data_IF_184832612865
#
_entry.id   IF_184832612865
#
_cell.length_a   1.000
_cell.length_b   1.000
_cell.length_c   1.000
_cell.angle_alpha   90.00
_cell.angle_beta   90.00
_cell.angle_gamma   90.00
#
_symmetry.space_group_name_H-M   'P 1'
#
loop_
_entity.id
_entity.type
_entity.pdbx_description
1 polymer ?
#
# COMPACT_ATOMS: atom_id res chain seq x y z
N UNK A 1 -23.42 -7.08 -8.37
CA UNK A 1 -22.61 -8.23 -7.96
C UNK A 1 -21.28 -8.06 -7.73
N UNK A 2 -20.14 -7.54 -7.17
CA UNK A 2 -18.66 -7.07 -7.66
C UNK A 2 -18.18 -7.61 -6.16
N UNK A 3 -18.45 -8.83 -5.58
CA UNK A 3 -17.68 -9.26 -4.45
C UNK A 3 -16.26 -9.81 -4.49
N UNK A 4 -15.77 -9.96 -6.01
CA UNK A 4 -14.13 -10.09 -6.14
C UNK A 4 -13.27 -9.24 -6.66
N UNK A 5 -11.76 -9.14 -5.86
CA UNK A 5 -10.85 -8.26 -6.32
C UNK A 5 -10.19 -8.82 -7.21
N UNK A 6 -10.29 -7.76 -8.29
CA UNK A 6 -9.13 -8.16 -9.59
C UNK A 6 -8.04 -7.74 -9.17
N UNK A 7 -6.54 -8.91 -10.08
CA UNK A 7 -5.30 -8.13 -9.85
C UNK A 7 -5.03 -6.70 -10.21
N UNK A 8 -5.90 -5.86 -11.13
CA UNK A 8 -5.75 -4.77 -11.42
C UNK A 8 -5.78 -3.50 -10.03
N UNK A 9 -6.90 -4.14 -9.32
CA UNK A 9 -7.56 -3.69 -7.91
C UNK A 9 -6.62 -3.98 -6.95
N UNK A 10 -5.90 -4.95 -7.05
CA UNK A 10 -4.59 -5.40 -6.32
C UNK A 10 -2.99 -4.59 -6.16
N UNK A 11 -3.10 -4.02 -7.83
CA UNK A 11 -2.28 -3.21 -7.72
C UNK A 11 -2.42 -2.22 -7.65
N UNK A 12 -3.36 -1.40 -8.09
CA UNK A 12 -3.71 -0.28 -7.33
C UNK A 12 -3.58 -0.28 -5.87
N UNK A 13 -3.90 -1.23 -4.98
CA UNK A 13 -3.92 -1.07 -3.59
C UNK A 13 -2.37 -1.61 -3.56
N UNK A 14 -1.31 -2.13 -3.83
CA UNK A 14 -0.17 -1.64 -4.00
C UNK A 14 1.00 -1.12 -3.80
N UNK A 15 0.65 -0.51 -5.33
CA UNK A 15 1.10 0.88 -5.47
C UNK A 15 0.48 2.01 -4.53
N UNK A 16 -0.69 2.32 -4.24
CA UNK A 16 -0.70 3.31 -3.10
C UNK A 16 0.01 2.61 -1.74
N UNK A 17 0.03 1.75 -1.49
CA UNK A 17 0.67 1.66 0.39
C UNK A 17 2.35 2.08 -0.21
N UNK A 18 2.76 0.90 -0.95
CA UNK A 18 4.37 1.42 -1.55
C UNK A 18 4.49 2.83 -1.27
N UNK A 19 3.74 3.62 -1.92
CA UNK A 19 3.73 5.41 -2.61
C UNK A 19 3.53 5.86 -0.76
N UNK A 20 2.74 5.21 0.02
CA UNK A 20 2.68 6.20 1.33
C UNK A 20 4.10 5.98 2.22
N UNK A 21 4.45 5.20 2.21
CA UNK A 21 5.04 4.20 3.30
C UNK A 21 6.29 4.53 2.47
N UNK A 22 6.73 5.06 1.31
CA UNK A 22 8.06 5.52 0.18
C UNK A 22 8.49 7.02 1.30
N UNK A 23 6.91 7.55 1.05
CA UNK A 23 6.78 9.05 1.02
C UNK A 23 6.63 9.61 2.84
N UNK A 24 6.32 8.59 3.64
CA UNK A 24 6.67 9.15 4.97
C UNK A 24 4.83 8.83 5.48
N UNK A 25 4.15 8.67 4.28
CA UNK A 25 2.49 7.85 4.96
C UNK A 25 2.86 6.95 5.93
N UNK A 26 1.45 6.11 5.95
CA UNK A 26 1.05 4.94 6.49
C UNK A 26 -0.10 4.48 5.42
N UNK A 27 0.02 3.04 5.77
CA UNK A 27 -0.92 2.13 4.86
C UNK A 27 -2.64 2.26 4.73
N UNK A 28 -2.74 2.91 6.83
CA UNK A 28 -4.28 3.40 6.77
C UNK A 28 -4.08 4.12 5.76
N UNK A 29 -3.73 5.58 5.27
CA UNK A 29 -3.94 6.19 4.67
C UNK A 29 -4.12 5.69 3.53
N UNK A 30 -3.28 4.81 2.56
CA UNK A 30 -3.47 4.37 1.50
C UNK A 30 -4.76 3.58 1.22
N UNK A 31 -5.15 2.95 1.70
CA UNK A 31 -6.55 1.55 2.03
C UNK A 31 -7.84 2.90 2.14
N UNK A 32 -7.57 4.31 2.84
CA UNK A 32 -8.45 5.30 2.49
C UNK A 32 -8.86 5.80 1.29
N UNK A 33 -7.93 5.98 0.64
CA UNK A 33 -7.51 6.15 -0.53
C UNK A 33 -7.94 5.99 -1.68
N UNK A 34 -7.36 4.36 -1.85
CA UNK A 34 -8.31 3.03 -2.73
C UNK A 34 -9.46 2.52 -2.41
N UNK A 35 -9.96 2.87 -1.14
CA UNK A 35 -11.29 2.67 -0.54
C UNK A 35 -12.51 3.67 -1.17
N UNK A 36 -12.16 4.99 -1.78
CA UNK A 36 -12.70 5.68 -2.54
C UNK A 36 -12.56 5.96 -3.61
N UNK A 37 -11.20 5.43 -4.03
CA UNK A 37 -11.06 4.84 -5.48
C UNK A 37 -11.89 4.31 -6.07
N UNK A 38 -11.97 2.74 -5.60
CA UNK A 38 -12.88 1.60 -5.65
C UNK A 38 -14.07 1.30 -5.16
N UNK A 39 -14.55 2.05 -4.07
CA UNK A 39 -15.81 2.13 -3.95
C UNK A 39 -16.04 1.32 -2.72
N UNK A 40 -14.80 0.78 -2.09
CA UNK A 40 -15.00 -0.22 -0.91
C UNK A 40 -14.27 0.44 -0.04
N UNK A 41 -14.69 -0.02 1.39
CA UNK A 41 -13.84 0.80 2.74
C UNK A 41 -13.07 0.23 2.72
N UNK A 42 -12.05 0.98 3.48
CA UNK A 42 -10.79 1.01 4.06
C UNK A 42 -10.09 -0.11 4.57
N UNK A 43 -11.29 -0.72 5.32
CA UNK A 43 -11.20 -1.85 6.32
C UNK A 43 -11.08 -3.06 5.15
N UNK A 44 -11.60 -3.30 4.23
CA UNK A 44 -12.18 -4.26 3.18
C UNK A 44 -10.64 -4.08 2.34
N UNK A 45 -9.93 -3.32 2.10
CA UNK A 45 -8.91 -2.32 1.76
C UNK A 45 -7.52 -3.43 2.41
N UNK A 46 -7.59 -3.14 3.49
CA UNK A 46 -6.77 -3.38 4.69
C UNK A 46 -6.50 -5.10 4.67
N UNK A 47 -7.87 -5.67 4.80
CA UNK A 47 -8.09 -6.57 4.79
C UNK A 47 -7.45 -7.81 4.15
N UNK A 48 -7.50 -7.16 2.59
CA UNK A 48 -7.31 -7.58 1.05
C UNK A 48 -5.45 -7.66 1.17
N UNK A 49 -5.29 -6.21 1.48
CA UNK A 49 -3.77 -5.99 1.95
C UNK A 49 -2.93 -6.96 2.74
N UNK A 50 -3.41 -7.10 3.74
CA UNK A 50 -3.00 -8.13 4.73
C UNK A 50 -2.84 -9.10 4.53
N UNK A 51 -3.58 -9.77 4.02
CA UNK A 51 -4.01 -11.27 3.62
C UNK A 51 -4.13 -12.11 2.06
N UNK A 52 -3.59 -11.33 1.28
CA UNK A 52 -3.22 -11.61 -0.12
C UNK A 52 -2.18 -10.93 -1.00
N UNK A 53 -2.28 -9.62 -0.40
CA UNK A 53 -1.12 -8.44 -1.64
C UNK A 53 0.11 -8.54 -1.47
N UNK A 54 -0.29 -8.30 0.22
CA UNK A 54 1.78 -8.01 0.84
C UNK A 54 2.61 -8.98 0.53
N UNK A 55 1.72 -10.47 0.49
CA UNK A 55 2.74 -11.40 -0.07
C UNK A 55 3.42 -11.58 -0.97
N UNK A 56 2.94 -11.24 -1.83
CA UNK A 56 3.42 -10.48 -3.27
C UNK A 56 4.16 -9.27 -3.30
N UNK A 57 4.57 -8.98 -3.16
CA UNK A 57 4.98 -7.20 -2.70
C UNK A 57 5.68 -6.92 -1.14
N UNK A 58 6.25 -8.28 -0.44
CA UNK A 58 7.09 -7.79 0.75
C UNK A 58 8.31 -7.44 0.31
N UNK A 59 9.05 -7.63 -0.23
CA UNK A 59 10.44 -7.00 -1.13
C UNK A 59 10.60 -5.71 -1.11
N UNK A 60 9.13 -5.01 -2.19
CA UNK A 60 8.97 -3.86 -2.53
C UNK A 60 8.77 -3.20 -1.19
N UNK A 61 7.67 -3.41 -0.27
CA UNK A 61 7.36 -2.78 0.59
C UNK A 61 8.65 -2.64 1.92
N UNK A 62 9.47 -3.56 2.31
CA UNK A 62 10.81 -3.69 2.69
C UNK A 62 11.61 -2.66 2.18
N UNK A 63 11.78 -2.60 0.67
CA UNK A 63 12.89 -1.55 0.14
C UNK A 63 11.63 -0.29 0.22
N UNK A 64 10.53 0.12 0.33
CA UNK A 64 9.81 1.35 0.76
C UNK A 64 10.34 1.87 1.91
N UNK A 65 10.15 1.02 2.92
CA UNK A 65 10.71 1.37 4.34
C UNK A 65 11.98 1.83 4.42
N UNK A 66 13.16 0.92 3.98
CA UNK A 66 14.25 1.61 3.64
C UNK A 66 14.67 2.68 3.48
N UNK A 67 14.17 3.11 2.06
CA UNK A 67 14.12 4.33 1.36
C UNK A 67 13.61 5.60 2.15
N UNK A 68 12.29 5.33 2.94
CA UNK A 68 11.61 6.27 4.12
C UNK A 68 12.71 6.55 4.99
N UNK A 69 13.32 5.47 5.23
CA UNK A 69 14.61 5.79 6.75
C UNK A 69 15.81 6.54 6.56
N UNK A 70 16.19 6.01 4.73
CA UNK A 70 17.01 6.78 4.09
C UNK A 70 17.08 8.39 3.60
N UNK A 71 16.00 8.74 3.29
CA UNK A 71 15.51 9.98 2.95
C UNK A 71 15.76 10.94 4.55
N UNK A 72 14.40 9.88 5.75
CA UNK A 72 14.27 10.77 7.09
C UNK A 72 15.83 10.69 7.73
N UNK A 73 16.90 10.15 7.52
CA UNK A 73 17.98 10.02 8.23
C UNK A 73 19.03 9.77 7.70
N UNK A 74 19.00 9.48 6.35
CA UNK A 74 20.43 9.37 5.53
C UNK A 74 21.02 11.00 5.21
N UNK A 75 22.05 11.30 5.20
CA UNK A 75 22.16 12.27 4.88
C UNK A 75 22.13 12.47 3.29
N UNK A 76 21.71 13.36 2.94
CA UNK A 76 21.55 14.03 1.66
C UNK A 76 23.00 14.51 1.39
N UNK A 77 23.80 13.40 0.37
CA UNK A 77 25.07 14.14 0.01
C UNK A 77 25.00 14.29 -1.04
#
# INVERSE_FOLDING_TARGET
MHRVWTSEQDNILAEAVLRHIREGGTAIEAFGEVGKKLNRSAAKCGYRWNNIVRFNYENAFNDAKKYRYNVKYGKVN
#
